data_IF_765740052590
#
_entry.id   IF_765740052590
#
_cell.length_a   1.000
_cell.length_b   1.000
_cell.length_c   1.000
_cell.angle_alpha   90.00
_cell.angle_beta   90.00
_cell.angle_gamma   90.00
#
_symmetry.space_group_name_H-M   'P 1'
#
loop_
_entity.id
_entity.type
_entity.pdbx_description
1 polymer ?
#
# COMPACT_ATOMS: atom_id res chain seq x y z
N UNK A 1 6.23 7.14 6.99
CA UNK A 1 6.89 6.69 5.59
C UNK A 1 7.54 5.68 6.45
N UNK A 2 7.05 4.58 7.46
CA UNK A 2 6.46 2.95 7.00
C UNK A 2 5.51 2.48 7.01
N UNK A 3 5.20 1.69 6.05
CA UNK A 3 4.07 1.19 5.04
C UNK A 3 3.64 -0.10 5.63
N UNK A 4 2.67 -0.68 5.87
CA UNK A 4 2.13 -2.31 6.20
C UNK A 4 0.49 -2.12 5.35
N UNK A 5 0.47 -3.47 4.88
CA UNK A 5 -1.13 -3.79 4.37
C UNK A 5 -1.23 -4.38 5.57
N UNK A 6 -2.80 -4.50 5.98
CA UNK A 6 -3.73 -5.30 7.04
C UNK A 6 -4.32 -6.42 5.85
N UNK A 7 -4.04 -7.85 6.42
CA UNK A 7 -4.61 -8.76 5.08
C UNK A 7 -5.93 -8.96 5.91
N UNK A 8 -6.67 -8.77 6.95
CA UNK A 8 -7.56 -8.88 7.16
C UNK A 8 -8.28 -7.87 6.59
N UNK A 9 -8.27 -6.49 6.38
CA UNK A 9 -9.08 -5.64 5.91
C UNK A 9 -8.70 -5.34 4.50
N UNK A 10 -8.08 -6.10 3.68
CA UNK A 10 -7.25 -6.19 2.21
C UNK A 10 -8.36 -6.70 1.16
N UNK A 11 -9.33 -6.11 0.73
CA UNK A 11 -9.89 -7.03 -0.22
C UNK A 11 -9.59 -7.36 -1.54
N UNK A 12 -8.26 -6.94 -1.85
CA UNK A 12 -7.66 -7.47 -3.11
C UNK A 12 -8.18 -6.38 -4.46
N UNK A 13 -8.53 -5.09 -4.33
CA UNK A 13 -8.69 -4.04 -5.47
C UNK A 13 -8.06 -3.44 -6.47
N UNK A 14 -6.17 -3.98 -5.62
CA UNK A 14 -5.03 -3.23 -6.79
C UNK A 14 -5.27 -2.28 -6.90
N UNK A 15 -6.03 -1.63 -5.83
CA UNK A 15 -5.38 0.07 -6.32
C UNK A 15 -4.30 0.72 -5.80
N UNK A 16 -3.75 0.06 -4.63
CA UNK A 16 -2.46 0.55 -4.14
C UNK A 16 -1.33 0.16 -4.95
N UNK A 17 -1.45 -0.85 -6.11
CA UNK A 17 -0.21 -1.78 -7.05
C UNK A 17 -0.24 -0.93 -8.42
N UNK A 18 -1.76 -0.29 -8.62
CA UNK A 18 -2.02 0.68 -9.65
C UNK A 18 -1.07 2.43 -9.25
N UNK A 19 -0.99 2.98 -8.25
CA UNK A 19 -0.62 4.27 -7.64
C UNK A 19 0.77 3.99 -7.35
N UNK A 20 1.12 2.75 -6.73
CA UNK A 20 2.25 2.93 -6.00
C UNK A 20 2.97 1.29 -6.04
N UNK A 21 3.38 0.38 -7.84
CA UNK A 21 3.71 -0.40 -7.66
C UNK A 21 5.58 -0.91 -7.61
N UNK A 22 5.92 0.04 -7.17
CA UNK A 22 7.04 0.17 -6.43
C UNK A 22 7.30 -0.16 -5.32
N UNK A 23 5.94 0.05 -4.18
CA UNK A 23 5.72 -0.35 -3.22
C UNK A 23 5.11 -1.63 -2.88
N UNK A 24 3.90 -1.40 -3.58
CA UNK A 24 2.92 -2.80 -3.12
C UNK A 24 3.31 -3.69 -4.66
N UNK A 25 2.80 -4.73 -4.20
CA UNK A 25 2.03 -5.98 -5.57
C UNK A 25 1.17 -7.08 -4.58
N UNK A 26 0.50 -7.36 -5.42
CA UNK A 26 -0.47 -8.65 -5.31
C UNK A 26 0.00 -9.84 -4.81
N UNK A 27 0.03 -10.59 -4.14
CA UNK A 27 0.10 -12.07 -3.86
C UNK A 27 -0.95 -12.66 -3.27
N UNK A 28 -1.36 -13.35 -4.48
CA UNK A 28 -2.48 -14.28 -4.08
C UNK A 28 -3.91 -13.14 -4.74
N UNK A 29 -4.72 -13.19 -3.21
CA UNK A 29 -5.80 -12.07 -3.35
C UNK A 29 -5.77 -10.96 -2.44
N UNK A 30 -4.40 -10.98 -1.98
CA UNK A 30 -3.76 -10.21 -1.25
C UNK A 30 -2.93 -8.94 -1.53
N UNK A 31 -2.78 -7.56 -1.19
CA UNK A 31 -1.54 -6.81 -1.11
C UNK A 31 -0.50 -7.12 -0.42
N UNK A 32 0.38 -6.66 -0.79
CA UNK A 32 1.69 -7.19 0.32
C UNK A 32 2.95 -5.56 -0.04
N UNK A 33 3.55 -5.36 1.07
CA UNK A 33 4.94 -4.69 0.39
C UNK A 33 5.63 -5.17 0.51
N UNK A 34 6.57 -4.31 -0.97
CA UNK A 34 7.79 -5.03 -1.36
C UNK A 34 8.66 -3.95 -0.47
N UNK A 35 8.68 -2.64 -0.13
CA UNK A 35 9.28 -1.96 0.60
C UNK A 35 8.59 -0.98 1.98
N UNK A 36 8.86 -1.76 2.71
CA UNK A 36 8.13 -1.06 3.74
C UNK A 36 8.42 0.53 4.08
N UNK A 37 10.30 0.88 4.25
CA UNK A 37 10.42 2.11 4.38
C UNK A 37 10.76 2.62 3.06
N UNK A 38 9.48 3.59 2.87
CA UNK A 38 9.13 4.26 1.59
C UNK A 38 9.97 5.40 1.68
N UNK A 39 10.96 6.18 0.54
CA UNK A 39 11.45 7.24 -0.01
C UNK A 39 10.79 7.86 -0.22
N UNK A 40 11.43 9.46 -0.02
CA UNK A 40 10.29 10.71 -0.04
C UNK A 40 10.01 10.76 -1.23
N UNK A 41 10.54 10.30 -2.48
CA UNK A 41 9.98 10.50 -3.69
C UNK A 41 9.02 9.47 -4.33
N UNK A 42 8.87 8.57 -3.48
CA UNK A 42 7.80 7.40 -3.44
C UNK A 42 6.65 8.19 -2.47
N UNK A 43 6.63 8.84 -1.15
CA UNK A 43 6.05 8.66 0.00
C UNK A 43 4.46 9.84 -0.36
N UNK A 44 4.55 10.50 -1.86
CA UNK A 44 3.01 11.03 -2.19
C UNK A 44 2.11 9.91 -2.36
N UNK A 45 2.56 8.93 -3.33
CA UNK A 45 2.31 7.75 -4.22
C UNK A 45 1.44 7.03 -2.75
N UNK A 46 2.56 6.53 -2.21
CA UNK A 46 1.75 5.76 -1.06
C UNK A 46 0.47 6.65 -0.01
N UNK A 47 1.29 7.77 0.48
CA UNK A 47 -0.55 8.51 0.82
C UNK A 47 -1.59 8.27 0.34
N UNK A 48 -1.44 8.49 -1.44
CA UNK A 48 -2.27 8.63 -2.21
C UNK A 48 -2.98 6.94 -2.19
N UNK A 49 -2.34 6.20 -2.44
CA UNK A 49 -2.74 4.53 -2.54
C UNK A 49 -3.47 4.84 -0.47
N UNK A 50 -2.69 4.60 0.15
CA UNK A 50 -3.51 4.83 1.17
C UNK A 50 -4.94 5.42 1.48
N UNK A 51 -4.71 6.87 0.57
CA UNK A 51 -6.31 7.60 0.51
C UNK A 51 -7.18 7.33 -0.14
N UNK A 52 -6.60 6.01 -1.34
CA UNK A 52 -7.41 5.57 -2.29
C UNK A 52 -8.25 4.13 -1.58
N UNK A 53 -7.44 3.90 -0.83
CA UNK A 53 -7.99 2.47 -0.52
C UNK A 53 -9.14 2.12 -0.14
N UNK A 54 -9.91 1.61 -0.93
CA UNK A 54 -11.59 1.18 -0.39
C UNK A 54 -11.80 0.59 0.78
N UNK A 55 -10.92 -0.02 1.63
CA UNK A 55 -10.89 -0.86 2.83
C UNK A 55 -9.99 -0.33 3.90
N UNK A 56 -9.20 1.00 3.29
CA UNK A 56 -8.15 1.52 4.70
C UNK A 56 -7.39 0.50 5.05
N UNK A 57 -6.94 -0.46 4.42
CA UNK A 57 -6.35 -1.65 4.79
C UNK A 57 -4.49 -1.26 4.36
N UNK A 58 -4.08 -0.23 4.37
CA UNK A 58 -3.00 0.81 3.71
C UNK A 58 -2.60 1.37 5.40
N UNK A 59 -2.03 0.94 6.34
CA UNK A 59 -1.22 1.91 7.72
C UNK A 59 -0.02 2.46 7.40
N UNK A 60 0.08 3.46 8.01
CA UNK A 60 1.18 4.03 7.61
C UNK A 60 1.44 4.91 8.64
N UNK A 61 3.02 4.86 9.17
CA UNK A 61 3.46 5.02 10.33
C UNK A 61 5.07 5.46 10.45
N UNK A 62 5.75 6.86 10.92
CA UNK A 62 6.91 7.77 10.56
C UNK A 62 7.52 7.00 8.85
#
# INVERSE_FOLDING_TARGET
MKVKIDPELCNGDEVCVQLCPDVFEMQEDKAIVKMEEVPDDLADAVREAADSCPAEAIIIEE
#
